data_IF_818033401218
#
_entry.id   IF_818033401218
#
_cell.length_a   1.000
_cell.length_b   1.000
_cell.length_c   1.000
_cell.angle_alpha   90.00
_cell.angle_beta   90.00
_cell.angle_gamma   90.00
#
_symmetry.space_group_name_H-M   'P 1'
#
loop_
_entity.id
_entity.type
_entity.pdbx_description
1 polymer ?
#
# COMPACT_ATOMS: atom_id res chain seq x y z
N UNK A 1 -8.93 15.58 -10.50
CA UNK A 1 -9.33 14.41 -10.88
C UNK A 1 -8.68 13.47 -10.91
N UNK A 2 -7.39 13.44 -11.06
CA UNK A 2 -6.15 13.32 -11.16
C UNK A 2 -5.56 12.39 -9.46
N UNK A 3 -5.72 13.55 -8.38
CA UNK A 3 -5.56 13.52 -7.04
C UNK A 3 -6.60 11.94 -6.73
N UNK A 4 -7.05 11.90 -6.59
CA UNK A 4 -8.53 11.03 -6.67
C UNK A 4 -8.22 9.82 -7.10
N UNK A 5 -7.41 9.51 -8.33
CA UNK A 5 -6.81 8.53 -9.10
C UNK A 5 -5.38 7.89 -7.79
N UNK A 6 -4.21 8.71 -7.32
CA UNK A 6 -3.70 8.59 -6.65
C UNK A 6 -3.82 8.24 -5.48
N UNK A 7 -4.53 8.40 -4.79
CA UNK A 7 -4.63 7.63 -3.49
C UNK A 7 -5.69 6.61 -3.71
N UNK A 8 -6.59 6.37 -4.44
CA UNK A 8 -7.09 4.81 -4.79
C UNK A 8 -5.90 3.58 -5.22
N UNK A 9 -5.19 4.55 -6.23
CA UNK A 9 -3.96 3.46 -6.47
C UNK A 9 -3.06 3.09 -5.30
N UNK A 10 -2.91 4.06 -4.51
CA UNK A 10 -1.80 3.82 -3.29
C UNK A 10 -3.12 2.50 -2.27
N UNK A 11 -3.95 3.08 -2.24
CA UNK A 11 -5.17 1.91 -1.43
C UNK A 11 -5.26 0.60 -1.34
N UNK A 12 -5.14 0.45 -2.78
CA UNK A 12 -5.22 -0.23 -3.82
C UNK A 12 -3.74 -1.57 -3.73
N UNK A 13 -2.60 -1.09 -3.22
CA UNK A 13 -1.39 -1.27 -3.19
C UNK A 13 -1.26 -2.08 -2.03
N UNK A 14 -0.75 -3.42 -2.01
CA UNK A 14 -0.88 -4.31 -0.55
C UNK A 14 0.25 -3.53 0.16
N UNK A 15 0.52 -3.59 1.73
CA UNK A 15 1.04 -2.21 2.38
C UNK A 15 2.23 -3.19 2.25
N UNK A 16 2.70 -4.41 1.88
CA UNK A 16 4.56 -4.61 1.40
C UNK A 16 5.16 -4.32 0.21
N UNK A 17 4.18 -3.57 -0.71
CA UNK A 17 4.79 -2.89 -1.85
C UNK A 17 4.46 -1.27 -2.46
N UNK A 18 4.91 -0.62 -1.43
CA UNK A 18 4.87 0.83 -1.31
C UNK A 18 5.71 1.48 -1.61
N UNK A 19 6.53 1.02 -2.80
CA UNK A 19 7.18 1.99 -3.67
C UNK A 19 7.05 1.83 -5.16
N UNK A 20 6.84 2.50 -5.83
CA UNK A 20 6.23 3.02 -6.57
C UNK A 20 6.88 3.62 -7.92
N UNK A 21 7.55 3.33 -9.02
CA UNK A 21 7.87 4.03 -9.95
C UNK A 21 7.12 5.06 -10.68
N UNK A 22 7.74 6.34 -10.85
CA UNK A 22 7.16 7.69 -11.48
C UNK A 22 6.98 7.04 -12.66
N UNK A 23 7.65 6.49 -13.61
CA UNK A 23 6.71 6.38 -15.04
C UNK A 23 5.66 5.38 -14.54
N UNK A 24 5.09 4.49 -14.03
CA UNK A 24 3.87 3.83 -13.51
C UNK A 24 2.89 5.21 -13.06
N UNK A 25 2.91 5.92 -12.66
CA UNK A 25 2.15 7.26 -12.27
C UNK A 25 2.10 8.22 -13.34
N UNK A 26 3.13 8.39 -13.91
CA UNK A 26 3.06 8.89 -15.39
C UNK A 26 2.18 8.57 -16.28
N UNK A 27 2.78 7.28 -16.73
CA UNK A 27 1.72 6.67 -17.65
C UNK A 27 0.11 6.65 -17.37
N UNK A 28 -0.32 6.52 -16.13
CA UNK A 28 -1.82 6.07 -15.49
C UNK A 28 -2.43 7.44 -15.12
N UNK A 29 -1.64 8.73 -14.90
CA UNK A 29 -1.79 9.61 -15.01
C UNK A 29 -1.96 10.55 -16.28
N UNK A 30 -1.18 10.24 -17.23
CA UNK A 30 -1.12 10.61 -18.62
C UNK A 30 -0.61 11.95 -18.53
N UNK A 31 0.27 11.94 -17.71
CA UNK A 31 1.74 12.96 -17.42
C UNK A 31 2.71 12.66 -17.61
N UNK A 32 3.76 14.02 -18.22
CA UNK A 32 4.91 13.72 -17.75
C UNK A 32 5.44 13.58 -16.58
N UNK A 33 6.88 13.06 -16.56
CA UNK A 33 7.24 12.77 -15.28
C UNK A 33 7.40 13.86 -14.33
N UNK A 34 7.93 14.97 -14.84
CA UNK A 34 7.78 16.33 -14.09
C UNK A 34 6.79 16.28 -13.35
N UNK A 35 5.16 16.76 -14.03
CA UNK A 35 4.18 16.96 -13.57
C UNK A 35 3.61 15.75 -13.12
N UNK A 36 3.89 14.81 -12.94
CA UNK A 36 3.42 13.29 -11.79
C UNK A 36 4.29 14.11 -10.72
N UNK A 37 5.94 14.41 -10.92
CA UNK A 37 6.37 14.62 -9.67
C UNK A 37 5.78 15.97 -8.93
N UNK A 38 5.56 17.06 -10.00
CA UNK A 38 4.95 17.99 -9.33
C UNK A 38 3.38 17.69 -8.16
N UNK A 39 2.90 17.11 -8.98
CA UNK A 39 1.59 16.10 -8.35
C UNK A 39 1.08 15.46 -7.10
N UNK A 40 2.39 15.45 -7.07
CA UNK A 40 2.94 13.64 -5.78
C UNK A 40 3.16 15.22 -4.30
N UNK A 41 4.30 16.22 -5.11
CA UNK A 41 4.58 17.43 -4.06
C UNK A 41 3.53 18.12 -3.34
N UNK A 42 2.81 18.38 -4.25
CA UNK A 42 1.46 18.91 -4.28
C UNK A 42 0.73 18.10 -3.26
N UNK A 43 1.12 16.58 -3.40
CA UNK A 43 -0.15 15.83 -3.17
C UNK A 43 0.30 15.38 -1.39
N UNK A 44 1.78 15.75 -1.08
CA UNK A 44 2.66 15.82 0.63
C UNK A 44 1.58 17.04 0.94
N UNK A 45 2.16 17.90 0.15
CA UNK A 45 2.08 19.42 1.02
C UNK A 45 0.37 19.43 1.49
N UNK A 46 -0.58 19.07 1.04
CA UNK A 46 -1.93 18.82 1.43
C UNK A 46 -1.96 17.71 2.09
N UNK A 47 -1.07 16.87 2.78
CA UNK A 47 -1.22 15.90 3.55
C UNK A 47 -2.39 14.80 3.19
N UNK A 48 -2.74 14.82 1.57
CA UNK A 48 -3.46 13.47 1.03
C UNK A 48 -2.30 12.17 0.86
N UNK A 49 -0.99 12.44 1.44
CA UNK A 49 -0.38 11.14 1.31
C UNK A 49 1.16 11.76 2.09
N UNK A 50 1.54 10.58 2.98
CA UNK A 50 2.91 10.84 3.63
C UNK A 50 3.77 9.63 2.91
N UNK A 51 5.28 10.03 2.77
CA UNK A 51 5.91 9.58 2.32
C UNK A 51 7.25 10.43 1.38
N UNK A 52 7.77 9.91 0.77
CA UNK A 52 9.37 10.16 -0.34
C UNK A 52 9.35 9.85 -1.42
N UNK A 53 9.92 11.23 -2.07
CA UNK A 53 10.27 10.61 -3.45
C UNK A 53 12.07 10.63 -3.73
N UNK A 54 12.23 9.26 -4.46
CA UNK A 54 13.72 8.77 -4.92
C UNK A 54 13.78 9.35 -6.61
N UNK A 55 14.13 10.43 -6.13
CA UNK A 55 14.25 11.43 -7.82
C UNK A 55 15.31 10.19 -8.84
N UNK A 56 16.68 9.99 -8.13
CA UNK A 56 17.63 9.19 -8.35
C UNK A 56 17.30 7.91 -8.97
N UNK A 57 16.58 7.19 -7.91
CA UNK A 57 16.01 5.85 -8.72
C UNK A 57 14.63 5.98 -9.40
N UNK A 58 14.21 7.08 -9.56
CA UNK A 58 12.76 7.17 -10.08
C UNK A 58 11.78 6.54 -9.66
N UNK A 59 11.53 6.41 -8.28
CA UNK A 59 11.05 6.06 -7.59
C UNK A 59 10.06 6.90 -6.09
N UNK A 60 8.46 6.56 -5.65
CA UNK A 60 8.26 7.52 -4.23
C UNK A 60 7.67 6.09 -3.79
N UNK A 61 8.69 6.72 -2.07
CA UNK A 61 7.69 5.48 -0.88
C UNK A 61 6.39 6.59 -0.53
N UNK A 62 5.45 5.69 -0.49
CA UNK A 62 4.56 6.46 0.33
C UNK A 62 3.62 5.33 1.90
N UNK A 63 4.24 5.94 2.85
CA UNK A 63 3.94 5.28 4.14
C UNK A 63 2.75 5.56 4.85
N UNK A 64 1.49 6.65 3.97
CA UNK A 64 -0.09 6.65 4.34
C UNK A 64 -0.29 7.33 3.60
N UNK A 65 -1.51 6.94 2.93
CA UNK A 65 -2.63 8.17 2.59
C UNK A 65 -4.09 8.35 3.14
N UNK A 66 -4.87 9.35 2.98
CA UNK A 66 -5.86 9.94 3.75
C UNK A 66 -7.17 8.51 3.05
N UNK A 67 -7.84 8.52 4.15
CA UNK A 67 -8.40 7.47 4.37
C UNK A 67 -9.72 7.82 3.59
N UNK A 68 -10.75 7.22 2.57
CA UNK A 68 -11.74 7.97 2.21
C UNK A 68 -13.03 7.29 1.80
N UNK A 69 -14.23 7.75 1.49
CA UNK A 69 -15.25 6.48 1.55
C UNK A 69 -15.40 5.96 0.57
N UNK A 70 -15.17 4.11 1.20
CA UNK A 70 -15.22 3.18 0.36
C UNK A 70 -16.88 2.80 -0.47
N UNK A 71 -16.23 2.23 -1.73
CA UNK A 71 -17.89 1.30 -1.89
C UNK A 71 -17.73 0.20 -1.45
N UNK A 72 -19.12 -0.95 -1.85
CA UNK A 72 -19.37 -1.78 -0.85
C UNK A 72 -18.86 -3.00 -1.71
N UNK A 73 -18.05 -2.62 -3.73
CA UNK A 73 -16.80 -3.63 -3.86
C UNK A 73 -15.89 -3.54 -3.29
N UNK A 74 -14.99 -2.80 -2.78
CA UNK A 74 -13.89 -2.04 -2.03
C UNK A 74 -13.98 -2.74 -0.53
N UNK A 75 -15.37 -2.91 0.45
CA UNK A 75 -14.89 -3.58 1.31
C UNK A 75 -15.30 -4.75 1.52
N UNK A 76 -15.63 -5.41 0.20
CA UNK A 76 -15.52 -6.96 0.01
C UNK A 76 -13.85 -7.56 -0.43
N UNK A 77 -13.35 -6.46 -0.91
CA UNK A 77 -12.11 -6.80 -1.02
C UNK A 77 -10.89 -6.71 0.44
N UNK A 78 -11.48 -5.32 1.22
CA UNK A 78 -11.06 -5.92 2.30
C UNK A 78 -11.35 -6.59 3.37
N UNK A 79 -12.33 -7.20 3.26
CA UNK A 79 -12.78 -8.35 3.86
C UNK A 79 -11.84 -9.76 3.77
N UNK A 80 -11.67 -9.90 2.50
CA UNK A 80 -11.41 -11.06 1.49
C UNK A 80 -9.15 -11.01 1.68
N UNK A 81 -9.11 -9.79 2.29
CA UNK A 81 -7.68 -9.47 2.58
C UNK A 81 -7.72 -9.94 3.97
N UNK A 82 -8.40 -9.55 5.22
CA UNK A 82 -8.75 -9.66 6.62
C UNK A 82 -8.76 -11.17 6.51
N UNK A 83 -9.52 -11.95 5.74
CA UNK A 83 -9.72 -13.28 6.45
C UNK A 83 -8.25 -13.69 5.75
N UNK A 84 -7.42 -13.37 4.60
CA UNK A 84 -6.30 -13.65 4.39
C UNK A 84 -5.30 -13.56 5.53
N UNK A 85 -5.35 -12.58 6.13
CA UNK A 85 -4.48 -12.45 7.11
C UNK A 85 -4.70 -13.05 8.39
N UNK A 86 -6.33 -13.74 8.86
CA UNK A 86 -6.34 -14.30 9.96
C UNK A 86 -5.95 -15.92 9.42
N UNK A 87 -6.03 -16.36 8.24
CA UNK A 87 -5.74 -17.89 7.88
C UNK A 87 -4.52 -17.77 8.17
N UNK A 88 -3.37 -17.08 7.82
CA UNK A 88 -1.75 -16.40 7.47
C UNK A 88 -1.68 -16.55 9.63
N UNK A 89 -2.72 -15.80 10.33
CA UNK A 89 -1.62 -16.30 11.83
C UNK A 89 -2.22 -17.54 12.62
N UNK A 90 -3.72 -17.75 12.10
CA UNK A 90 -3.66 -19.43 12.14
C UNK A 90 -2.74 -20.21 11.91
N UNK A 91 -2.36 -20.25 10.72
CA UNK A 91 -0.99 -21.10 10.32
C UNK A 91 0.06 -21.29 11.15
N UNK A 92 0.64 -20.09 11.75
CA UNK A 92 1.32 -19.78 12.63
C UNK A 92 1.55 -19.92 13.80
N UNK A 93 0.13 -19.79 14.58
CA UNK A 93 -0.29 -20.45 15.58
C UNK A 93 -0.15 -21.99 15.55
N UNK A 94 -0.23 -22.46 14.65
CA UNK A 94 -0.75 -24.16 14.42
C UNK A 94 1.21 -24.80 14.16
N UNK A 95 1.57 -23.68 13.65
CA UNK A 95 3.31 -23.93 13.27
C UNK A 95 4.14 -23.76 14.70
N UNK A 96 3.45 -22.69 15.74
CA UNK A 96 4.15 -22.83 16.85
C UNK A 96 4.14 -23.73 18.11
N UNK A 97 2.63 -24.05 17.95
CA UNK A 97 2.46 -24.87 18.42
C UNK A 97 2.84 -26.76 18.55
N UNK A 98 3.44 -26.68 16.94
CA UNK A 98 3.56 -28.03 16.35
C UNK A 98 5.45 -28.19 16.91
N UNK A 99 6.05 -27.32 17.27
CA UNK A 99 7.42 -27.13 17.67
C UNK A 99 7.18 -26.89 19.63
N UNK A 100 6.26 -26.29 20.10
CA UNK A 100 6.33 -26.51 21.30
C UNK A 100 6.38 -27.69 21.98
N UNK A 101 6.68 -29.03 21.64
CA UNK A 101 6.38 -30.57 22.55
C UNK A 101 7.75 -30.91 23.15
N UNK A 102 8.85 -30.27 21.72
CA UNK A 102 10.15 -30.96 22.07
C UNK A 102 10.70 -29.82 23.09
N UNK A 103 10.39 -28.55 23.21
CA UNK A 103 11.35 -27.81 24.13
C UNK A 103 10.61 -28.02 25.54
N UNK A 104 9.53 -28.42 25.94
CA UNK A 104 9.11 -28.88 27.13
C UNK A 104 9.42 -29.95 28.28
N UNK A 105 9.86 -30.47 27.09
CA UNK A 105 10.41 -32.25 27.52
C UNK A 105 11.54 -32.25 27.64
N UNK A 106 12.60 -31.07 28.04
CA UNK A 106 14.01 -30.74 28.36
C UNK A 106 14.31 -30.98 29.82
#
# INVERSE_FOLDING_TARGET
MKTLFLSKFVYCRPAEDRTIPLAVIAERTKLSIEDAEHLLMKSLSVHLIEGFIDQVNGTVYISWAQPRVLGIPQIKSLRDQLDSWVDKVHTTLLSVEAETPDLVAA
#
